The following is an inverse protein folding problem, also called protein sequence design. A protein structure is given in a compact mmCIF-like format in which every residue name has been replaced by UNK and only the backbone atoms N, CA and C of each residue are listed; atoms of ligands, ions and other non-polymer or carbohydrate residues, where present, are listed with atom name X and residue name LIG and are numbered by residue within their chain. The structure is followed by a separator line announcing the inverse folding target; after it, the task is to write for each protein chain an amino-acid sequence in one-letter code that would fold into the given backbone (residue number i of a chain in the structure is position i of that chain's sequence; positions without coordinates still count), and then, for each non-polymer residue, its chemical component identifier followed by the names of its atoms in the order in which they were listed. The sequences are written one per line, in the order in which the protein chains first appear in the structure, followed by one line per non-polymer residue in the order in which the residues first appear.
data_IF_301337713074
#
_entry.id   IF_301337713074
#
_cell.length_a   1.000
_cell.length_b   1.000
_cell.length_c   1.000
_cell.angle_alpha   90.00
_cell.angle_beta   90.00
_cell.angle_gamma   90.00
#
_symmetry.space_group_name_H-M   'P 1'
#
loop_
_entity.id
_entity.type
_entity.pdbx_description
1 polymer ?
#
# COMPACT_ATOMS: atom_id res chain seq x y z
N UNK A 1 18.18 -4.55 14.36
CA UNK A 1 17.93 -5.26 13.60
C UNK A 1 16.03 -5.00 13.11
N UNK A 2 16.01 -4.35 12.08
CA UNK A 2 14.93 -3.90 11.43
C UNK A 2 14.13 -4.62 10.21
N UNK A 3 14.38 -5.85 10.57
CA UNK A 3 14.21 -7.12 9.29
C UNK A 3 12.49 -7.61 9.85
N UNK A 4 11.86 -6.85 8.59
CA UNK A 4 10.42 -7.77 8.79
C UNK A 4 10.32 -8.77 8.68
N UNK A 5 9.73 -9.60 9.88
CA UNK A 5 8.99 -11.05 9.92
C UNK A 5 7.58 -11.01 9.27
N UNK A 6 7.31 -12.40 8.52
CA UNK A 6 5.89 -12.64 8.63
C UNK A 6 5.52 -13.83 9.30
N UNK A 7 4.75 -13.54 10.06
CA UNK A 7 4.32 -14.62 10.69
C UNK A 7 2.83 -14.96 10.94
N UNK A 8 2.40 -15.58 11.56
CA UNK A 8 0.83 -16.40 11.53
C UNK A 8 -0.07 -16.69 10.66
N UNK A 9 0.58 -18.23 10.17
CA UNK A 9 0.23 -18.76 9.02
C UNK A 9 -1.61 -19.48 9.26
N UNK A 10 -2.29 -19.11 10.39
CA UNK A 10 -3.75 -19.77 10.91
C UNK A 10 -4.81 -19.13 9.98
N UNK A 11 -4.63 -18.41 8.91
CA UNK A 11 -5.55 -18.20 8.19
C UNK A 11 -5.15 -18.57 6.53
N UNK A 12 -3.73 -19.07 6.71
CA UNK A 12 -3.49 -19.39 5.02
C UNK A 12 -4.06 -20.36 4.42
N UNK A 13 -4.96 -19.82 2.91
CA UNK A 13 -5.54 -20.54 1.64
C UNK A 13 -4.90 -20.85 0.85
N UNK A 14 -3.85 -22.27 1.01
CA UNK A 14 -3.25 -22.44 -0.32
C UNK A 14 -2.34 -23.80 0.17
N UNK A 15 -1.29 -24.73 -0.84
CA UNK A 15 -0.47 -25.15 -0.46
C UNK A 15 -0.62 -26.39 -1.65
N UNK A 16 0.20 -27.34 -0.92
CA UNK A 16 0.11 -28.70 -2.21
C UNK A 16 -0.87 -29.56 -2.74
N UNK A 17 -1.88 -28.94 -1.83
CA UNK A 17 -3.28 -29.83 -2.03
C UNK A 17 -3.93 -29.08 -3.03
N UNK A 18 -4.95 -29.92 -3.55
CA UNK A 18 -4.84 -29.82 -5.87
C UNK A 18 -5.88 -29.12 -5.96
N UNK A 19 -6.29 -28.68 -5.14
CA UNK A 19 -7.64 -27.72 -5.93
C UNK A 19 -8.29 -26.75 -4.77
N UNK A 20 -8.23 -26.06 -4.58
CA UNK A 20 -8.73 -24.63 -3.65
C UNK A 20 -8.59 -22.72 -4.14
N UNK A 21 -8.27 -23.51 -5.59
CA UNK A 21 -8.93 -21.84 -6.02
C UNK A 21 -10.51 -21.40 -5.69
N UNK A 22 -11.25 -21.95 -4.98
CA UNK A 22 -12.48 -22.02 -4.52
C UNK A 22 -12.56 -22.30 -2.82
N UNK A 23 -11.46 -21.39 -1.92
CA UNK A 23 -12.13 -20.93 -0.66
C UNK A 23 -13.81 -19.68 -1.11
N UNK A 24 -14.34 -20.20 -1.45
CA UNK A 24 -15.49 -18.83 -1.07
C UNK A 24 -15.30 -18.14 -0.06
N UNK A 25 -15.35 -16.93 -0.29
CA UNK A 25 -15.51 -16.15 0.82
C UNK A 25 -17.32 -15.89 1.25
N UNK A 26 -17.72 -16.74 2.01
CA UNK A 26 -18.57 -17.43 2.82
C UNK A 26 -19.08 -16.63 4.11
N UNK A 27 -17.80 -16.44 4.49
CA UNK A 27 -17.18 -15.95 5.71
C UNK A 27 -16.28 -14.82 5.56
N UNK A 28 -16.50 -13.83 6.40
CA UNK A 28 -15.24 -12.78 6.54
C UNK A 28 -14.55 -12.86 7.80
N UNK A 29 -13.43 -13.10 7.29
CA UNK A 29 -12.38 -13.89 8.33
C UNK A 29 -10.94 -12.66 7.85
N UNK A 30 -10.55 -12.13 8.99
CA UNK A 30 -9.66 -11.62 9.69
C UNK A 30 -9.11 -10.26 10.56
N UNK A 31 -8.58 -9.31 10.37
CA UNK A 31 -8.15 -8.26 11.29
C UNK A 31 -8.94 -6.99 10.38
N UNK A 32 -9.76 -6.30 11.26
CA UNK A 32 -10.37 -5.42 11.07
C UNK A 32 -9.68 -4.16 10.27
N UNK A 33 -10.22 -3.56 9.42
CA UNK A 33 -9.24 -2.02 8.82
C UNK A 33 -8.06 -2.69 7.79
N UNK A 34 -7.82 -4.11 7.66
CA UNK A 34 -7.20 -4.41 6.81
C UNK A 34 -7.69 -5.76 6.17
N UNK A 35 -9.07 -6.04 6.09
CA UNK A 35 -10.19 -6.91 5.00
C UNK A 35 -10.56 -6.14 4.29
N UNK A 36 -10.36 -6.82 2.60
CA UNK A 36 -10.61 -6.27 1.89
C UNK A 36 -12.25 -6.60 1.66
N UNK A 37 -13.03 -5.84 1.88
CA UNK A 37 -15.02 -5.82 2.29
C UNK A 37 -15.32 -5.99 0.28
N UNK A 38 -14.14 -5.48 -0.38
CA UNK A 38 -14.88 -5.50 -1.91
C UNK A 38 -14.74 -6.45 -2.62
N UNK A 39 -13.64 -7.15 -2.10
CA UNK A 39 -13.70 -8.59 -3.00
C UNK A 39 -14.71 -9.55 -2.92
N UNK A 40 -15.49 -9.06 -2.66
CA UNK A 40 -17.14 -10.14 -2.02
C UNK A 40 -17.70 -9.89 -3.13
N UNK A 41 -17.47 -8.54 -3.61
CA UNK A 41 -18.74 -8.30 -5.16
C UNK A 41 -18.08 -8.89 -6.41
N UNK A 42 -16.75 -9.32 -6.55
CA UNK A 42 -15.71 -8.95 -7.65
C UNK A 42 -15.40 -10.54 -7.50
N UNK A 43 -15.69 -11.70 -6.90
CA UNK A 43 -15.85 -13.20 -7.15
C UNK A 43 -14.51 -13.60 -6.04
N UNK A 44 -13.87 -13.01 -5.25
CA UNK A 44 -12.90 -12.99 -4.29
C UNK A 44 -11.71 -13.83 -4.97
N UNK A 45 -10.68 -13.06 -5.01
CA UNK A 45 -9.18 -13.72 -4.84
C UNK A 45 -8.40 -13.27 -4.15
N UNK A 46 -7.90 -14.31 -2.41
CA UNK A 46 -6.99 -13.95 -1.49
C UNK A 46 -5.52 -13.37 -2.22
N UNK A 47 -5.27 -13.38 -3.04
CA UNK A 47 -4.17 -12.99 -3.67
C UNK A 47 -4.04 -11.61 -4.14
N UNK A 48 -5.69 -10.96 -3.94
CA UNK A 48 -5.80 -9.87 -3.93
C UNK A 48 -6.55 -8.88 -2.81
N UNK A 49 -6.80 -9.70 -1.77
CA UNK A 49 -6.82 -9.49 -0.19
C UNK A 49 -5.39 -8.84 0.24
N UNK A 50 -4.89 -10.39 -0.17
CA UNK A 50 -3.08 -9.84 0.10
C UNK A 50 -2.63 -8.62 0.07
N UNK A 51 -2.57 -8.74 -1.65
CA UNK A 51 -2.03 -7.00 -2.00
C UNK A 51 -2.87 -6.12 -1.03
N UNK A 52 -4.65 -6.05 -0.78
CA UNK A 52 -4.74 -4.88 -0.11
C UNK A 52 -4.18 -5.08 1.44
N UNK A 53 -4.50 -5.76 2.07
CA UNK A 53 -4.04 -5.63 3.31
C UNK A 53 -2.70 -5.35 3.27
N UNK A 54 -1.56 -5.42 2.57
CA UNK A 54 -0.28 -5.15 2.07
C UNK A 54 -0.15 -3.24 2.18
N UNK A 55 -1.28 -2.68 1.42
CA UNK A 55 -1.23 -1.94 0.94
C UNK A 55 -1.96 -0.88 1.66
N UNK A 56 -2.66 -1.00 2.76
CA UNK A 56 -3.00 -0.75 4.16
C UNK A 56 -1.56 -0.49 4.89
N UNK A 57 -1.28 -1.78 5.17
CA UNK A 57 0.18 -1.70 5.77
C UNK A 57 1.46 -0.45 5.67
N UNK A 58 1.65 -0.26 3.96
CA UNK A 58 2.17 1.02 3.33
C UNK A 58 1.84 1.66 4.09
N UNK A 59 0.52 2.44 3.45
CA UNK A 59 0.20 3.82 3.92
C UNK A 59 0.09 4.16 5.57
N UNK A 60 -0.15 2.84 6.24
CA UNK A 60 -0.04 2.67 7.84
C UNK A 60 1.10 3.10 8.21
N UNK A 61 2.32 2.46 7.83
CA UNK A 61 3.68 2.81 7.87
C UNK A 61 3.96 4.16 7.36
N UNK A 62 3.84 4.75 5.92
CA UNK A 62 4.30 6.48 5.70
C UNK A 62 3.33 7.10 6.21
N UNK A 63 2.07 7.13 7.01
CA UNK A 63 1.24 8.11 7.86
C UNK A 63 1.32 7.90 9.34
N UNK A 64 2.34 7.04 9.69
CA UNK A 64 1.88 6.63 11.37
C UNK A 64 0.94 6.90 11.39
N UNK A 65 0.10 6.09 11.26
CA UNK A 65 -1.40 5.97 11.47
C UNK A 65 -1.73 4.35 11.82
N UNK A 66 -2.32 4.39 12.42
CA UNK A 66 -3.26 2.90 12.68
C UNK A 66 -4.38 2.96 13.18
N UNK A 67 -5.13 1.94 12.89
CA UNK A 67 -6.94 1.31 13.39
C UNK A 67 -6.94 0.49 14.63
N UNK A 68 -7.43 0.84 15.32
CA UNK A 68 -7.77 0.66 16.65
C UNK A 68 -9.25 -0.04 16.77
N UNK A 69 -9.02 -0.49 17.92
CA UNK A 69 -10.81 -0.81 18.53
C UNK A 69 -11.61 0.53 18.52
N UNK A 70 -10.88 1.41 19.33
CA UNK A 70 -11.58 2.16 19.74
C UNK A 70 -12.05 2.89 18.22
N UNK A 71 -11.33 3.24 17.46
CA UNK A 71 -11.46 3.93 15.74
C UNK A 71 -12.96 3.03 15.08
N UNK A 72 -12.55 1.71 15.40
CA UNK A 72 -13.81 0.98 15.32
C UNK A 72 -15.34 1.22 15.83
N UNK A 73 -15.15 1.41 17.37
CA UNK A 73 -15.99 1.81 18.28
C UNK A 73 -16.76 3.07 17.81
N UNK A 74 -15.82 4.05 17.63
CA UNK A 74 -16.28 5.89 17.06
C UNK A 74 -16.59 5.58 15.67
N UNK A 75 -16.04 4.44 14.78
CA UNK A 75 -16.87 4.56 13.20
C UNK A 75 -15.79 5.59 12.63
N UNK A 76 -14.74 5.76 13.25
CA UNK A 76 -13.64 6.36 12.54
C UNK A 76 -13.46 5.46 10.93
N UNK A 77 -12.72 6.57 9.81
CA UNK A 77 -12.43 5.90 8.43
C UNK A 77 -10.99 4.89 9.13
N UNK A 78 -11.05 3.77 8.38
CA UNK A 78 -9.70 2.81 8.81
C UNK A 78 -8.96 4.01 7.53
N UNK A 79 -7.58 3.43 7.72
CA UNK A 79 -6.67 3.98 6.97
C UNK A 79 -6.49 4.03 5.51
N UNK A 80 -6.64 3.19 4.83
CA UNK A 80 -7.45 3.37 3.39
C UNK A 80 -8.30 4.68 3.43
N UNK A 81 -9.35 4.29 3.93
CA UNK A 81 -10.62 5.24 3.65
C UNK A 81 -10.19 6.74 3.70
N UNK A 82 -9.24 6.70 4.95
CA UNK A 82 -9.14 7.99 5.17
C UNK A 82 -7.80 8.76 4.06
N UNK A 83 -6.88 7.70 3.70
CA UNK A 83 -5.99 7.86 2.60
C UNK A 83 -6.29 8.62 1.38
N UNK A 84 -7.39 7.38 1.01
CA UNK A 84 -8.38 8.44 -0.02
C UNK A 84 -9.45 10.19 0.18
N UNK A 85 -9.73 9.52 1.40
CA UNK A 85 -10.26 11.27 1.34
C UNK A 85 -9.96 12.24 0.98
N UNK A 86 -7.62 11.88 1.62
CA UNK A 86 -7.12 13.16 1.68
C UNK A 86 -6.82 13.13 0.09
N UNK A 87 -6.41 11.74 -0.97
CA UNK A 87 -6.26 12.11 -2.51
C UNK A 87 -7.50 12.53 -2.88
N UNK A 88 -8.82 12.70 -2.57
CA UNK A 88 -9.54 13.39 -3.37
C UNK A 88 -9.93 14.41 -2.96
N UNK A 89 -9.80 15.30 -1.74
CA UNK A 89 -9.26 16.30 -1.37
C UNK A 89 -8.63 17.21 -1.99
N UNK A 90 -7.00 16.24 -2.08
CA UNK A 90 -6.16 17.57 -3.01
C UNK A 90 -6.31 17.82 -4.42
N UNK A 91 -7.05 16.47 -4.83
CA UNK A 91 -7.75 16.72 -6.40
C UNK A 91 -8.47 17.71 -6.17
N UNK A 92 -9.54 17.84 -5.62
CA UNK A 92 -10.28 19.06 -5.71
C UNK A 92 -9.68 20.42 -5.92
N UNK A 93 -8.76 20.59 -4.90
CA UNK A 93 -7.98 21.84 -4.34
C UNK A 93 -7.18 22.26 -5.73
N UNK A 94 -6.29 21.27 -6.24
CA UNK A 94 -5.57 21.13 -7.63
C UNK A 94 -6.99 21.79 -8.99
N UNK A 95 -8.33 21.15 -8.85
CA UNK A 95 -8.57 21.83 -9.85
C UNK A 95 -9.48 23.45 -9.73
N UNK A 96 -9.64 23.49 -8.54
CA UNK A 96 -9.70 24.98 -8.25
C UNK A 96 -8.99 25.84 -8.77
N UNK A 97 -7.82 25.81 -8.16
CA UNK A 97 -6.65 26.53 -8.66
C UNK A 97 -5.89 26.88 -10.37
N UNK A 98 -5.96 25.55 -11.14
CA UNK A 98 -6.26 25.08 -12.38
C UNK A 98 -6.80 26.34 -13.20
N UNK A 99 -7.45 27.18 -12.93
CA UNK A 99 -8.25 28.10 -13.40
C UNK A 99 -8.27 29.56 -13.56
N UNK A 100 -6.89 29.93 -12.83
CA UNK A 100 -6.22 30.95 -12.53
C UNK A 100 -5.22 31.63 -13.34
N UNK A 101 -4.70 31.02 -14.20
CA UNK A 101 -3.24 31.21 -14.59
C UNK A 101 -3.41 30.75 -16.11
N UNK A 102 -4.34 30.94 -17.71
CA UNK A 102 -3.81 31.39 -18.33
C UNK A 102 -2.46 32.37 -18.97
N UNK A 103 -1.48 32.31 -18.80
CA UNK A 103 -0.43 32.66 -18.67
C UNK A 103 1.46 31.89 -18.85
N UNK A 104 1.39 31.39 -20.06
CA UNK A 104 2.88 30.91 -20.49
C UNK A 104 4.13 31.21 -19.53
N UNK A 105 4.29 30.10 -18.89
CA UNK A 105 5.74 30.18 -18.39
C UNK A 105 6.13 29.06 -17.86
N UNK A 106 6.55 27.94 -18.25
CA UNK A 106 7.65 26.81 -17.24
C UNK A 106 6.88 25.76 -16.48
N UNK A 107 7.56 24.63 -17.25
CA UNK A 107 7.25 23.42 -16.66
C UNK A 107 7.50 23.10 -15.42
N UNK A 108 6.56 23.92 -14.31
CA UNK A 108 6.57 23.43 -12.69
C UNK A 108 5.97 22.54 -12.48
N UNK A 109 6.98 21.39 -12.50
CA UNK A 109 6.49 20.39 -11.66
C UNK A 109 5.71 20.17 -11.05
N UNK A 110 4.37 19.94 -10.84
CA UNK A 110 3.44 20.15 -9.65
C UNK A 110 3.59 19.55 -8.76
N UNK A 111 3.48 19.81 -7.60
CA UNK A 111 3.61 18.89 -6.12
C UNK A 111 2.55 17.37 -6.63
N UNK A 112 2.86 16.50 -6.11
CA UNK A 112 2.49 14.97 -5.99
C UNK A 112 1.84 14.84 -4.30
N UNK A 113 0.83 14.22 -4.63
CA UNK A 113 0.10 13.67 -3.45
C UNK A 113 0.76 13.00 -2.67
N UNK A 114 0.54 13.38 -1.46
CA UNK A 114 1.68 12.16 -0.29
C UNK A 114 0.82 12.27 0.81
N UNK A 115 0.82 11.14 1.61
CA UNK A 115 0.59 11.01 3.02
C UNK A 115 1.25 10.91 4.12
N UNK A 116 2.49 11.38 3.47
CA UNK A 116 4.00 11.12 4.43
C UNK A 116 3.32 11.43 5.94
N UNK A 117 3.85 11.50 6.68
CA UNK A 117 3.49 11.96 8.11
C UNK A 117 5.10 13.10 8.39
N UNK A 118 5.09 14.23 8.68
CA UNK A 118 6.35 15.11 8.56
C UNK A 118 7.52 14.93 9.37
N UNK A 119 7.30 13.91 10.62
CA UNK A 119 8.31 13.32 11.74
C UNK A 119 9.32 12.44 10.44
N UNK A 120 8.74 11.77 9.38
CA UNK A 120 9.66 10.72 8.58
C UNK A 120 10.40 11.96 7.76
N UNK A 121 9.89 12.89 7.39
CA UNK A 121 10.76 14.33 6.88
C UNK A 121 11.44 15.21 7.76
N UNK A 122 11.25 14.90 8.86
CA UNK A 122 12.16 15.87 9.87
C UNK A 122 12.63 15.70 10.91
N UNK A 123 13.01 14.15 10.93
CA UNK A 123 13.22 13.26 11.94
C UNK A 123 14.26 11.95 11.53
N UNK A 124 14.15 11.48 10.01
CA UNK A 124 14.42 10.71 9.57
C UNK A 124 15.38 11.10 8.10
N UNK A 125 16.77 10.71 8.60
CA UNK A 125 17.76 11.19 7.62
C UNK A 125 18.19 10.43 6.16
N UNK A 126 17.53 9.38 6.26
CA UNK A 126 17.61 8.25 5.38
C UNK A 126 16.44 8.44 4.63
N UNK A 127 14.96 8.79 5.01
CA UNK A 127 13.90 9.69 4.08
C UNK A 127 13.92 10.34 2.73
N UNK A 128 13.72 9.96 1.82
CA UNK A 128 13.37 10.95 0.49
C UNK A 128 11.95 11.80 0.37
N UNK A 129 11.33 12.54 1.10
CA UNK A 129 10.36 12.78 0.27
C UNK A 129 9.57 12.91 -0.89
N UNK A 130 10.87 12.92 -2.06
CA UNK A 130 10.42 12.74 -3.28
C UNK A 130 9.90 11.31 -3.21
N UNK A 131 10.37 10.18 -2.36
CA UNK A 131 9.33 8.64 -2.59
C UNK A 131 8.42 8.62 -1.99
N UNK A 132 8.10 9.67 -1.01
CA UNK A 132 6.15 9.69 -0.06
C UNK A 132 5.63 9.78 -1.26
N UNK A 133 5.72 9.79 -2.53
CA UNK A 133 4.43 10.46 -3.01
C UNK A 133 4.62 8.92 -4.01
N UNK A 134 5.74 8.37 -4.20
CA UNK A 134 5.20 6.36 -5.09
C UNK A 134 5.49 5.87 -4.10
N UNK A 135 5.29 5.98 -2.44
CA UNK A 135 5.06 4.69 -1.93
C UNK A 135 3.27 5.38 -1.75
N UNK A 136 3.01 6.23 -1.14
CA UNK A 136 1.43 6.58 -1.36
C UNK A 136 0.62 5.89 -2.49
N UNK A 137 1.45 6.32 -3.83
CA UNK A 137 0.20 6.47 -4.97
C UNK A 137 0.46 4.50 -4.57
N UNK A 138 1.69 4.06 -5.22
CA UNK A 138 1.55 2.67 -4.80
C UNK A 138 0.61 2.09 -3.84
N UNK A 139 0.07 2.38 -2.52
CA UNK A 139 -0.36 2.03 -0.89
C UNK A 139 -2.20 2.12 -1.97
N UNK A 140 -1.96 3.20 -2.62
CA UNK A 140 -3.48 3.56 -3.10
C UNK A 140 -4.10 2.46 -4.35
N UNK A 141 -2.87 2.02 -5.09
CA UNK A 141 -3.27 1.18 -6.26
C UNK A 141 -4.06 -0.17 -5.57
N UNK A 142 -3.10 -0.46 -4.40
CA UNK A 142 -3.30 -1.56 -3.99
C UNK A 142 -4.61 -1.34 -2.64
N UNK A 143 -4.84 -0.89 -2.59
CA UNK A 143 -6.53 -0.40 -2.09
C UNK A 143 -7.80 -0.07 -2.96
N UNK A 144 -7.25 0.33 -4.32
CA UNK A 144 -8.86 0.41 -4.93
C UNK A 144 -9.54 -0.32 -4.98
N UNK A 145 -10.75 0.06 -5.21
CA UNK A 145 -11.98 -0.68 -5.57
C UNK A 145 -12.12 -1.70 -6.73
N UNK A 146 -11.94 -1.60 -7.46
CA UNK A 146 -11.58 -2.52 -8.82
C UNK A 146 -10.34 -3.51 -8.27
N UNK A 147 -10.76 -4.85 -8.43
CA UNK A 147 -9.80 -6.03 -7.62
C UNK A 147 -8.37 -6.13 -8.89
N UNK A 148 -9.45 -5.88 -10.41
CA UNK A 148 -8.42 -6.18 -12.14
C UNK A 148 -7.58 -5.67 -11.91
N UNK A 149 -7.67 -4.02 -11.06
CA UNK A 149 -6.39 -2.76 -11.64
C UNK A 149 -5.51 -2.60 -10.26
N UNK A 150 -5.97 -3.47 -9.19
CA UNK A 150 -4.78 -3.78 -8.43
C UNK A 150 -3.49 -4.31 -8.71
N UNK A 151 -2.18 -3.99 -8.25
CA UNK A 151 -1.21 -4.44 -8.80
C UNK A 151 -1.30 -6.23 -8.33
N UNK A 152 -0.51 -6.71 -9.04
CA UNK A 152 0.15 -8.37 -8.57
C UNK A 152 0.97 -7.54 -7.30
N UNK A 153 1.76 -8.55 -6.16
CA UNK A 153 2.57 -8.60 -5.61
C UNK A 153 3.94 -8.57 -5.89
N UNK A 154 4.08 -8.96 -6.58
CA UNK A 154 5.38 -8.95 -7.93
C UNK A 154 5.23 -7.38 -8.33
N UNK A 155 4.27 -6.73 -8.84
CA UNK A 155 4.60 -5.83 -9.33
C UNK A 155 4.89 -4.43 -8.14
N UNK A 156 4.51 -4.63 -6.94
CA UNK A 156 4.20 -4.02 -5.48
C UNK A 156 5.86 -4.20 -5.12
N UNK A 157 6.67 -5.65 -5.28
CA UNK A 157 8.11 -5.67 -4.51
C UNK A 157 8.51 -5.16 -5.74
N UNK A 158 8.72 -4.74 -7.25
CA UNK A 158 9.33 -4.03 -8.35
C UNK A 158 9.23 -2.72 -7.56
N UNK A 159 7.86 -2.21 -7.86
CA UNK A 159 7.39 -0.49 -7.39
C UNK A 159 8.52 -0.25 -5.94
N UNK A 160 8.46 -1.13 -5.52
CA UNK A 160 9.39 -0.69 -3.85
C UNK A 160 10.72 -0.56 -4.23
N UNK A 161 11.01 -2.28 -4.49
CA UNK A 161 12.65 -1.95 -5.42
C UNK A 161 13.02 -0.70 -6.28
N UNK A 162 12.20 -0.23 -6.85
CA UNK A 162 12.63 0.81 -7.48
C UNK A 162 12.72 2.38 -6.63
N UNK A 163 11.79 2.72 -5.87
CA UNK A 163 12.18 3.45 -4.41
C UNK A 163 13.43 3.13 -3.93
N UNK A 164 13.63 2.00 -3.35
CA UNK A 164 15.18 1.95 -2.35
C UNK A 164 16.14 2.10 -3.56
N UNK A 165 16.19 1.51 -4.68
CA UNK A 165 17.27 1.25 -5.61
C UNK A 165 17.84 3.04 -6.03
N UNK A 166 17.20 3.98 -5.55
CA UNK A 166 17.74 5.25 -6.18
C UNK A 166 18.34 5.85 -4.54
N UNK A 167 18.13 5.35 -3.76
CA UNK A 167 18.79 5.24 -1.98
C UNK A 167 20.07 4.57 -1.64
N UNK A 168 20.35 3.66 -2.60
CA UNK A 168 21.36 2.34 -2.21
C UNK A 168 22.94 2.38 -2.47
N UNK A 169 23.38 3.07 -0.99
CA UNK A 169 24.08 2.47 -0.37
C UNK A 169 24.00 1.72 1.04
N UNK A 170 22.45 1.86 1.33
CA UNK A 170 22.45 0.84 2.49
C UNK A 170 21.81 -0.21 2.95
N UNK A 171 20.86 -1.21 1.46
CA UNK A 171 21.02 -2.27 1.40
C UNK A 171 21.75 -3.63 1.07
N UNK A 172 21.90 -4.84 2.36
CA UNK A 172 22.71 -5.63 1.43
C UNK A 172 22.34 -6.22 0.37
N UNK A 173 22.93 -5.86 -0.71
CA UNK A 173 22.73 -6.52 -1.99
C UNK A 173 23.82 -6.84 -2.50
N UNK A 174 24.78 -7.19 -1.54
CA UNK A 174 25.92 -8.29 -1.74
C UNK A 174 25.33 -9.64 -1.42
N UNK A 175 23.70 -9.85 -0.92
CA UNK A 175 23.64 -11.48 -0.91
C UNK A 175 22.56 -11.43 -1.82
N UNK A 176 23.18 -12.67 -2.54
CA UNK A 176 21.99 -13.73 -3.17
C UNK A 176 20.74 -14.79 -2.67
N UNK A 177 20.43 -13.53 -1.51
CA UNK A 177 19.06 -14.30 -0.83
C UNK A 177 18.22 -13.37 -0.84
N UNK A 178 17.70 -12.53 -1.65
CA UNK A 178 16.42 -12.01 -2.30
C UNK A 178 16.05 -12.62 -3.26
N UNK A 179 16.41 -13.51 -3.93
CA UNK A 179 15.97 -14.76 -4.54
C UNK A 179 15.07 -15.67 -3.31
N UNK A 180 14.20 -15.69 -3.75
CA UNK A 180 12.49 -16.84 -3.22
C UNK A 180 13.23 -17.56 -4.22
N UNK A 181 14.38 -18.57 -2.60
CA UNK A 181 14.31 -19.92 -3.00
C UNK A 181 13.30 -20.95 -3.08
N UNK A 182 12.80 -21.55 -4.42
CA UNK A 182 11.89 -22.52 -4.65
C UNK A 182 12.09 -23.12 -3.14
N UNK A 183 11.04 -23.36 -2.15
CA UNK A 183 11.04 -24.30 -1.71
C UNK A 183 11.56 -25.89 -2.23
N UNK A 184 12.96 -26.51 -1.93
CA UNK A 184 13.40 -27.52 -1.87
C UNK A 184 12.26 -28.68 -1.76
N UNK A 185 12.08 -29.81 -2.16
CA UNK A 185 11.03 -30.68 -1.92
C UNK A 185 11.86 -31.71 -0.59
#
# INVERSE_FOLDING_TARGET
DYNPKLCDFGLVSGGIFPDRTIYTCHHVIGSYGYIDITSFDEGCSSAKQDVYAFGVILLSMISKRVYTEEDRLSYAPNVFRWAWGRCFEYDREKDSDSKKHDSDTGDSKKPKFSVVHPSLVAEDPDFDPSDGYKITSLGLDCTGRNLSERPTMKQVFRSLLKVVKNHTDFIGANNDALLLRPCEK
#
